data_IF_485612245658
#
_entry.id   IF_485612245658
#
_cell.length_a   1.000
_cell.length_b   1.000
_cell.length_c   1.000
_cell.angle_alpha   90.00
_cell.angle_beta   90.00
_cell.angle_gamma   90.00
#
_symmetry.space_group_name_H-M   'P 1'
#
loop_
_entity.id
_entity.type
_entity.pdbx_description
1 polymer ?
#
# COMPACT_ATOMS: atom_id res chain seq x y z
N UNK A 1 20.05 13.36 -8.60
CA UNK A 1 19.46 12.02 -9.14
C UNK A 1 18.08 12.52 -9.47
N UNK A 2 17.73 11.75 -10.22
CA UNK A 2 16.57 11.84 -10.79
C UNK A 2 15.50 12.65 -11.63
N UNK A 3 16.79 13.67 -11.93
CA UNK A 3 16.43 14.76 -13.50
C UNK A 3 15.92 14.80 -14.50
N UNK A 4 16.58 13.11 -15.09
CA UNK A 4 16.02 12.47 -16.00
C UNK A 4 13.92 12.08 -16.10
N UNK A 5 13.59 12.06 -14.71
CA UNK A 5 12.32 11.48 -14.82
C UNK A 5 11.58 12.85 -14.06
N UNK A 6 12.45 14.11 -14.41
CA UNK A 6 11.75 15.45 -13.88
C UNK A 6 11.37 15.22 -12.23
N UNK A 7 11.85 14.39 -12.08
CA UNK A 7 11.63 14.48 -10.05
C UNK A 7 13.09 14.49 -9.64
N UNK A 8 12.94 14.94 -7.75
CA UNK A 8 13.72 14.88 -6.69
C UNK A 8 14.13 13.64 -6.37
N UNK A 9 15.29 13.08 -6.10
CA UNK A 9 15.41 11.86 -5.13
C UNK A 9 16.16 12.65 -3.95
N UNK A 10 15.97 11.98 -3.26
CA UNK A 10 16.34 12.03 -1.69
C UNK A 10 16.33 10.25 -0.93
N UNK A 11 17.05 10.30 -0.47
CA UNK A 11 17.37 8.78 0.48
C UNK A 11 17.63 9.42 1.67
N UNK A 12 16.95 8.46 2.63
CA UNK A 12 16.42 8.87 4.37
C UNK A 12 17.04 7.23 4.97
N UNK A 13 18.19 7.07 5.45
CA UNK A 13 18.39 5.79 5.88
C UNK A 13 17.76 5.52 7.33
N UNK A 14 17.29 4.37 7.41
CA UNK A 14 17.13 4.01 8.41
C UNK A 14 17.50 3.54 9.76
N UNK A 15 17.05 4.44 10.78
CA UNK A 15 17.45 3.99 11.89
C UNK A 15 17.94 2.62 13.03
N UNK A 16 18.72 2.21 13.12
CA UNK A 16 19.34 1.09 14.21
C UNK A 16 18.34 1.14 14.81
N UNK A 17 17.32 -0.37 14.77
CA UNK A 17 16.42 -0.81 15.66
C UNK A 17 14.94 -0.23 14.84
N UNK A 18 14.59 1.03 14.23
CA UNK A 18 13.86 1.53 13.63
C UNK A 18 13.39 0.08 12.82
N UNK A 19 11.94 -0.68 12.93
CA UNK A 19 11.24 -1.54 12.01
C UNK A 19 9.77 -1.05 11.61
N UNK A 20 9.79 -1.04 10.69
CA UNK A 20 8.42 -1.07 10.00
C UNK A 20 8.29 -0.16 9.17
N UNK A 21 7.21 0.37 8.09
CA UNK A 21 7.12 1.18 7.21
C UNK A 21 6.47 1.92 7.81
N UNK A 22 5.78 2.57 9.01
CA UNK A 22 5.00 3.79 9.92
C UNK A 22 6.60 4.47 10.24
N UNK A 23 7.68 3.54 10.77
CA UNK A 23 8.90 4.33 10.99
C UNK A 23 9.96 4.68 10.19
N UNK A 24 9.88 4.02 9.22
CA UNK A 24 10.68 4.80 7.75
C UNK A 24 10.00 6.22 7.36
N UNK A 25 8.65 6.13 7.74
CA UNK A 25 7.92 7.75 7.06
C UNK A 25 8.43 8.45 8.15
N UNK A 26 8.22 7.82 9.89
CA UNK A 26 8.06 8.74 10.65
C UNK A 26 9.67 9.22 10.70
N UNK A 27 10.72 8.38 10.22
CA UNK A 27 11.51 8.84 9.93
C UNK A 27 12.29 10.07 8.73
N UNK A 28 11.61 9.64 7.67
CA UNK A 28 11.95 10.38 7.05
C UNK A 28 11.30 11.88 7.68
N UNK A 29 10.41 12.04 8.02
CA UNK A 29 9.42 13.59 8.54
C UNK A 29 10.27 13.85 9.38
N UNK A 30 11.07 13.40 10.69
CA UNK A 30 12.48 14.16 11.50
C UNK A 30 12.84 14.22 11.01
N UNK A 31 13.84 13.90 9.94
CA UNK A 31 14.81 13.90 9.03
C UNK A 31 15.14 15.37 8.62
N UNK A 32 13.64 15.95 8.61
CA UNK A 32 12.79 16.92 7.05
C UNK A 32 12.62 16.40 5.84
N UNK A 33 12.64 15.53 5.39
CA UNK A 33 12.17 15.06 4.01
C UNK A 33 10.95 15.66 3.85
N UNK A 34 10.31 15.14 4.64
CA UNK A 34 8.58 15.29 4.61
C UNK A 34 8.66 16.36 6.19
N UNK A 35 7.01 17.29 5.32
CA UNK A 35 6.41 17.78 6.26
C UNK A 35 4.87 17.54 6.47
N UNK A 36 4.23 18.09 7.82
CA UNK A 36 3.34 18.00 8.10
C UNK A 36 1.79 19.02 6.80
N UNK A 37 2.44 19.39 6.09
CA UNK A 37 1.74 19.99 5.04
C UNK A 37 1.54 19.42 3.81
N UNK A 38 2.40 18.50 3.71
CA UNK A 38 2.78 17.60 2.26
C UNK A 38 1.54 16.79 1.81
N UNK A 39 0.72 16.09 0.65
CA UNK A 39 0.59 15.14 0.24
C UNK A 39 1.93 13.91 0.12
N UNK A 40 1.26 12.74 0.55
CA UNK A 40 2.31 12.01 0.79
C UNK A 40 1.81 10.89 -0.54
N UNK A 41 2.21 10.41 -1.42
CA UNK A 41 1.37 8.66 -1.84
C UNK A 41 3.05 8.49 -1.60
N UNK A 42 2.47 7.00 -1.02
CA UNK A 42 3.06 5.90 -0.62
C UNK A 42 3.33 5.06 -1.14
N UNK A 43 4.38 4.50 -1.74
CA UNK A 43 4.65 3.08 -2.92
C UNK A 43 4.92 1.96 -2.12
N UNK A 44 4.79 1.18 -1.69
CA UNK A 44 5.97 0.08 -1.49
C UNK A 44 6.82 -0.30 -2.50
N UNK A 45 8.42 -0.13 -1.87
CA UNK A 45 9.15 -0.85 -2.80
C UNK A 45 9.17 -2.13 -3.72
N UNK A 46 8.33 -3.11 -3.21
CA UNK A 46 8.28 -4.33 -3.66
C UNK A 46 6.81 -4.33 -4.92
N UNK A 47 6.67 -3.30 -5.07
CA UNK A 47 4.81 -3.72 -5.76
C UNK A 47 5.24 -3.29 -7.11
N UNK A 48 4.81 -3.88 -8.40
CA UNK A 48 4.78 -3.57 -9.81
C UNK A 48 3.50 -3.12 -9.99
N UNK A 49 3.08 -1.82 -10.63
CA UNK A 49 1.92 -1.69 -10.87
C UNK A 49 1.84 -0.77 -11.91
N UNK A 50 0.52 -0.70 -12.82
CA UNK A 50 0.35 0.41 -13.85
C UNK A 50 -0.83 1.05 -13.14
N UNK A 51 -1.10 1.28 -12.11
CA UNK A 51 -2.20 2.17 -11.35
C UNK A 51 -2.25 3.97 -11.68
N UNK A 52 -3.07 4.13 -12.26
CA UNK A 52 -3.69 5.59 -12.27
C UNK A 52 -3.32 6.90 -10.86
N UNK A 53 -1.72 6.76 -10.62
CA UNK A 53 -1.57 7.75 -9.24
C UNK A 53 -2.02 9.39 -9.49
N UNK A 54 -2.17 9.75 -10.82
CA UNK A 54 -3.28 10.58 -10.52
C UNK A 54 -4.98 10.82 -10.20
N UNK A 55 -5.15 9.97 -10.74
CA UNK A 55 -6.93 9.66 -10.46
C UNK A 55 -6.85 9.27 -8.60
N UNK A 56 -5.75 8.20 -8.32
CA UNK A 56 -5.62 8.03 -6.33
C UNK A 56 -5.85 9.29 -6.30
N UNK A 57 -4.43 10.09 -6.57
CA UNK A 57 -4.35 11.84 -5.75
C UNK A 57 -5.87 12.87 -5.82
N UNK A 58 -6.97 12.33 -6.96
CA UNK A 58 -7.65 12.94 -7.07
C UNK A 58 -8.52 12.84 -6.50
N UNK A 59 -9.30 11.36 -6.34
CA UNK A 59 -10.26 10.91 -5.25
C UNK A 59 -9.88 11.16 -3.66
N UNK A 60 -8.83 10.93 -3.75
CA UNK A 60 -8.09 11.41 -2.15
C UNK A 60 -8.63 13.04 -1.70
N UNK A 61 -8.30 13.92 -2.74
CA UNK A 61 -8.96 15.48 -2.35
C UNK A 61 -10.26 15.29 -2.44
N UNK A 62 -10.93 14.97 -3.37
CA UNK A 62 -12.51 15.09 -3.45
C UNK A 62 -13.02 14.31 -2.17
N UNK A 63 -12.30 13.50 -1.84
CA UNK A 63 -13.05 12.53 -0.71
C UNK A 63 -12.92 13.59 1.21
N UNK A 64 -12.14 14.10 0.63
CA UNK A 64 -11.80 14.75 2.15
C UNK A 64 -10.82 14.07 2.83
N UNK A 65 -10.50 12.80 2.47
CA UNK A 65 -9.81 11.91 3.41
C UNK A 65 -8.38 12.34 3.87
N UNK A 66 -8.23 11.53 5.13
CA UNK A 66 -7.25 11.52 5.58
C UNK A 66 -6.01 10.64 5.59
N UNK A 67 -6.29 9.30 5.20
CA UNK A 67 -6.14 8.35 3.85
C UNK A 67 -6.70 7.89 2.65
N UNK A 68 -5.86 7.66 1.77
CA UNK A 68 -6.92 6.96 0.86
C UNK A 68 -6.07 6.08 0.68
N UNK A 69 -6.56 4.37 0.76
CA UNK A 69 -5.92 3.24 0.49
C UNK A 69 -6.28 2.90 -1.31
N UNK A 70 -5.69 2.34 -1.64
CA UNK A 70 -5.52 1.79 -3.26
C UNK A 70 -6.39 0.18 -2.89
N UNK A 71 -6.80 -0.48 -3.58
CA UNK A 71 -7.80 -1.42 -3.18
C UNK A 71 -7.78 -2.03 -4.17
N UNK A 72 -7.82 -3.32 -4.84
CA UNK A 72 -7.90 -4.22 -5.78
C UNK A 72 -9.64 -4.62 -5.96
N UNK A 73 -10.19 -4.87 -7.12
CA UNK A 73 -11.61 -4.68 -7.28
C UNK A 73 -12.06 -6.78 -6.98
N UNK A 74 -11.39 -7.31 -6.75
CA UNK A 74 -11.05 -8.65 -6.43
C UNK A 74 -9.84 -9.16 -6.45
N UNK A 75 -9.64 -10.53 -5.65
CA UNK A 75 -8.31 -11.21 -5.07
C UNK A 75 -8.88 -12.60 -5.94
N UNK A 76 -7.99 -12.67 -6.50
CA UNK A 76 -7.35 -14.05 -7.71
C UNK A 76 -7.21 -15.07 -6.64
N UNK A 77 -7.57 -15.97 -6.14
CA UNK A 77 -6.85 -17.24 -5.56
C UNK A 77 -6.61 -18.44 -6.60
N UNK A 78 -5.33 -18.75 -6.11
CA UNK A 78 -4.48 -19.90 -6.77
C UNK A 78 -4.98 -21.03 -6.09
N UNK A 79 -5.83 -21.29 -5.27
CA UNK A 79 -6.09 -22.59 -4.75
C UNK A 79 -7.94 -23.14 -4.86
N UNK A 80 -7.94 -24.15 -4.76
CA UNK A 80 -9.56 -24.43 -4.55
C UNK A 80 -10.29 -23.96 -3.19
N UNK A 81 -11.96 -23.18 -3.39
CA UNK A 81 -12.39 -23.05 -2.34
C UNK A 81 -13.44 -23.59 -2.42
N UNK A 82 -13.67 -24.37 -1.10
CA UNK A 82 -15.04 -24.91 -0.66
C UNK A 82 -16.10 -24.29 0.37
N UNK A 83 -17.10 -24.62 -0.07
CA UNK A 83 -18.02 -24.00 1.17
C UNK A 83 -18.27 -25.13 1.78
N UNK A 84 -18.48 -25.30 2.93
CA UNK A 84 -18.66 -26.47 4.42
C UNK A 84 -19.74 -26.61 4.72
N UNK A 85 -20.51 -27.40 4.89
CA UNK A 85 -21.54 -27.44 5.96
C UNK A 85 -21.79 -29.02 6.78
N UNK A 86 -21.60 -28.97 7.68
CA UNK A 86 -21.22 -29.96 8.74
C UNK A 86 -19.94 -30.34 8.02
N UNK A 87 -19.48 -31.63 7.72
CA UNK A 87 -18.36 -32.49 7.67
C UNK A 87 -18.43 -32.59 5.82
N UNK A 88 -19.22 -32.09 4.87
CA UNK A 88 -19.35 -31.80 3.51
C UNK A 88 -18.89 -30.73 2.93
N UNK A 89 -18.72 -30.78 1.84
CA UNK A 89 -18.34 -29.55 0.67
C UNK A 89 -19.61 -29.73 -0.06
N UNK A 90 -20.51 -28.29 0.02
CA UNK A 90 -21.74 -28.13 -0.23
C UNK A 90 -21.34 -27.30 -1.37
N UNK A 91 -20.42 -26.52 -2.13
CA UNK A 91 -19.53 -25.58 -3.18
C UNK A 91 -18.15 -25.86 -3.43
N UNK A 92 -17.85 -26.24 -4.62
CA UNK A 92 -16.46 -26.24 -4.77
C UNK A 92 -16.17 -25.06 -5.99
N UNK A 93 -14.95 -24.14 -5.98
CA UNK A 93 -14.42 -22.99 -7.19
C UNK A 93 -12.77 -23.49 -6.97
N UNK A 94 -12.72 -24.04 -8.47
CA UNK A 94 -11.29 -24.13 -8.61
C UNK A 94 -10.42 -22.39 -8.51
N UNK A 95 -9.79 -22.14 -8.45
CA UNK A 95 -8.86 -21.04 -8.49
C UNK A 95 -10.09 -19.71 -8.83
N UNK A 96 -11.33 -19.32 -7.86
CA UNK A 96 -11.98 -18.33 -7.78
C UNK A 96 -11.40 -16.94 -7.64
N UNK A 97 -12.12 -16.07 -8.86
CA UNK A 97 -11.86 -14.65 -7.65
C UNK A 97 -12.72 -14.15 -6.76
N UNK A 98 -12.46 -14.06 -5.80
CA UNK A 98 -13.38 -13.49 -4.71
C UNK A 98 -13.34 -11.88 -4.61
N UNK A 99 -14.45 -11.64 -4.40
CA UNK A 99 -15.49 -10.32 -4.26
C UNK A 99 -14.61 -10.15 -2.94
N UNK A 100 -13.09 -9.66 -2.93
CA UNK A 100 -12.31 -8.95 -1.81
C UNK A 100 -11.93 -8.23 -2.01
N UNK A 101 -11.29 -7.12 -1.36
CA UNK A 101 -10.89 -6.03 -1.22
C UNK A 101 -9.40 -5.84 -0.28
N UNK A 102 -8.60 -6.23 -1.32
CA UNK A 102 -7.04 -6.52 -0.85
C UNK A 102 -6.82 -5.26 -1.32
N UNK A 103 -5.80 -4.38 -0.07
CA UNK A 103 -4.69 -3.65 -0.38
C UNK A 103 -3.38 -3.84 -0.99
N UNK A 104 -3.05 -3.40 -2.06
CA UNK A 104 -1.97 -2.90 -3.61
C UNK A 104 -0.69 -2.70 -2.91
N UNK A 105 -0.15 -2.42 -2.19
CA UNK A 105 0.91 -1.64 -0.90
C UNK A 105 1.17 -0.14 -1.68
N UNK A 106 -0.53 0.98 -1.86
CA UNK A 106 -0.28 2.03 -2.79
C UNK A 106 -1.10 2.84 -1.75
N UNK A 107 -1.44 4.03 -1.75
CA UNK A 107 -1.87 4.77 -0.82
C UNK A 107 -1.64 6.07 -0.80
N UNK A 108 -2.39 7.16 -0.69
CA UNK A 108 -2.24 9.16 -0.19
C UNK A 108 -2.54 8.94 1.42
N UNK A 109 -1.92 9.72 2.24
CA UNK A 109 -1.71 10.15 3.44
C UNK A 109 -1.65 11.71 3.55
N UNK A 110 -2.28 12.23 3.91
CA UNK A 110 -1.66 13.83 4.54
C UNK A 110 -1.02 13.95 5.54
N UNK A 111 -0.33 14.69 5.08
CA UNK A 111 1.38 15.38 6.06
C UNK A 111 0.61 15.17 7.31
N UNK A 112 -0.48 15.60 8.16
CA UNK A 112 -1.11 15.86 9.48
C UNK A 112 -1.14 14.45 9.63
N UNK A 113 -1.22 13.31 9.24
CA UNK A 113 -0.77 12.01 10.07
C UNK A 113 0.57 11.64 10.79
N UNK A 114 1.86 11.82 9.76
CA UNK A 114 2.99 11.80 10.39
C UNK A 114 2.55 12.42 11.77
N UNK A 115 1.97 13.70 12.06
CA UNK A 115 2.06 14.02 13.38
C UNK A 115 1.54 13.05 14.56
N UNK A 116 0.54 12.34 13.60
CA UNK A 116 -0.37 11.37 14.42
C UNK A 116 0.27 10.44 14.86
N UNK A 117 1.22 9.85 13.48
CA UNK A 117 2.00 8.68 13.64
C UNK A 117 3.26 8.89 15.26
N UNK A 118 3.52 10.22 15.25
CA UNK A 118 4.72 10.26 16.34
C UNK A 118 4.22 10.36 17.52
N UNK A 119 2.85 11.08 17.88
CA UNK A 119 2.46 10.72 19.11
C UNK A 119 2.21 9.62 19.43
N UNK A 120 1.52 9.13 18.70
CA UNK A 120 1.53 6.98 19.20
C UNK A 120 2.50 6.86 18.85
N UNK A 121 3.40 6.54 18.32
CA UNK A 121 5.14 6.07 18.50
C UNK A 121 5.49 6.46 19.79
N UNK A 122 5.15 7.52 20.27
CA UNK A 122 6.14 7.99 21.52
C UNK A 122 4.98 7.37 22.58
N UNK A 123 3.66 6.86 22.75
CA UNK A 123 2.73 6.47 23.95
C UNK A 123 3.15 4.98 23.66
N UNK A 124 3.47 4.74 22.14
CA UNK A 124 3.20 3.05 22.26
C UNK A 124 4.85 2.39 22.77
N UNK A 125 4.65 1.22 23.08
CA UNK A 125 5.79 0.06 22.58
C UNK A 125 5.83 -0.75 21.78
N UNK A 126 6.40 -0.22 20.12
CA UNK A 126 6.26 -1.22 19.09
C UNK A 126 7.70 -1.91 19.15
N UNK A 127 7.64 -2.90 18.59
CA UNK A 127 9.24 -3.48 18.02
C UNK A 127 9.31 -3.68 16.81
N UNK A 128 8.47 -3.61 15.87
CA UNK A 128 7.97 -2.87 14.55
C UNK A 128 6.80 -2.00 14.29
N UNK A 129 6.83 -0.68 14.01
CA UNK A 129 5.99 0.40 14.14
C UNK A 129 5.80 0.26 11.66
N UNK A 130 4.16 -0.22 11.93
CA UNK A 130 3.66 -0.72 10.54
C UNK A 130 2.80 0.18 10.29
N UNK A 131 2.70 0.82 9.22
CA UNK A 131 1.82 1.91 8.40
C UNK A 131 0.48 1.31 8.42
N UNK A 132 0.11 -0.37 7.81
CA UNK A 132 -1.78 -0.58 8.02
C UNK A 132 -1.65 -1.30 9.08
N UNK A 133 -1.13 -1.75 9.84
CA UNK A 133 -1.25 -2.67 11.11
C UNK A 133 -1.51 -2.07 11.97
N UNK A 134 -0.87 -1.08 12.22
CA UNK A 134 -0.77 -0.26 13.51
C UNK A 134 -1.69 1.70 13.45
N UNK A 135 -1.19 1.76 12.30
CA UNK A 135 -1.49 3.35 11.89
C UNK A 135 -3.09 3.76 11.46
N UNK A 136 -2.98 2.63 10.18
CA UNK A 136 -4.23 2.39 9.43
C UNK A 136 -5.23 2.01 10.18
N UNK A 137 -5.05 0.82 10.75
CA UNK A 137 -6.07 0.13 11.57
C UNK A 137 -6.62 0.92 12.81
N UNK A 138 -5.37 1.55 13.19
CA UNK A 138 -6.35 2.17 14.82
C UNK A 138 -7.05 3.71 13.74
N UNK A 139 -6.58 4.33 12.48
CA UNK A 139 -7.41 5.17 12.48
C UNK A 139 -8.75 4.42 12.14
N UNK A 140 -8.71 3.26 11.58
CA UNK A 140 -10.08 3.00 11.09
C UNK A 140 -11.03 2.62 12.30
N UNK A 141 -10.64 2.20 13.40
CA UNK A 141 -10.99 1.60 14.89
C UNK A 141 -11.73 2.98 15.58
N UNK A 142 -10.67 4.33 15.08
CA UNK A 142 -11.49 5.37 15.71
C UNK A 142 -12.49 6.20 15.32
N UNK A 143 -12.82 5.68 14.21
CA UNK A 143 -13.76 6.22 13.08
C UNK A 143 -13.04 7.62 12.14
N UNK A 144 -11.94 7.67 12.24
CA UNK A 144 -11.09 8.64 11.16
C UNK A 144 -11.61 8.07 9.77
N UNK A 145 -11.44 9.63 9.06
CA UNK A 145 -11.73 9.06 7.53
C UNK A 145 -10.96 8.69 6.64
N UNK A 146 -10.68 6.79 6.78
CA UNK A 146 -9.82 6.43 5.58
C UNK A 146 -10.60 6.31 4.46
N UNK A 147 -10.46 6.25 3.23
CA UNK A 147 -11.16 6.59 2.06
C UNK A 147 -10.71 4.57 1.23
N UNK A 148 -11.64 4.41 0.19
CA UNK A 148 -11.19 3.27 -0.32
C UNK A 148 -11.12 3.81 -2.31
N UNK A 149 -9.85 3.68 -2.82
CA UNK A 149 -9.45 3.76 -4.16
C UNK A 149 -9.44 2.33 -5.05
N UNK A 150 -10.88 2.23 -5.40
CA UNK A 150 -10.58 0.72 -5.97
C UNK A 150 -10.38 0.75 -7.68
N UNK A 151 -9.08 -0.36 -7.64
CA UNK A 151 -8.96 -0.38 -9.21
C UNK A 151 -8.60 -1.87 -9.38
N UNK A 152 -9.08 -1.73 -10.80
CA UNK A 152 -8.33 -3.15 -11.49
C UNK A 152 -7.12 -2.82 -12.21
N UNK A 153 -6.57 -2.35 -11.84
CA UNK A 153 -4.80 -1.87 -12.40
C UNK A 153 -4.27 -2.77 -12.37
N UNK A 154 -3.27 -3.30 -12.94
CA UNK A 154 -2.41 -4.40 -13.04
C UNK A 154 -1.63 -3.95 -11.50
N UNK A 155 -1.06 -5.47 -10.71
CA UNK A 155 -0.55 -5.19 -9.78
C UNK A 155 0.04 -6.04 -9.27
N UNK A 156 1.54 -6.33 -8.85
CA UNK A 156 2.27 -7.61 -8.59
C UNK A 156 3.49 -7.30 -7.36
N UNK A 157 3.25 -7.89 -6.43
CA UNK A 157 3.90 -8.13 -5.21
C UNK A 157 5.46 -8.89 -5.07
N UNK A 158 7.01 -8.08 -5.84
CA UNK A 158 7.89 -9.06 -5.73
C UNK A 158 8.52 -9.04 -4.69
N UNK A 159 7.97 -9.13 -3.55
CA UNK A 159 8.53 -9.11 -2.37
C UNK A 159 9.12 -10.46 -1.95
N UNK A 160 9.75 -11.26 -2.42
CA UNK A 160 9.95 -12.79 -2.37
C UNK A 160 10.60 -13.29 -3.92
N UNK A 161 11.78 -13.57 -3.86
CA UNK A 161 12.89 -14.46 -5.21
C UNK A 161 11.36 -15.14 -5.91
N UNK A 162 10.40 -16.11 -5.47
CA UNK A 162 9.81 -16.96 -6.10
C UNK A 162 8.64 -16.37 -6.25
N UNK A 163 8.60 -14.64 -6.33
CA UNK A 163 7.64 -14.09 -6.58
C UNK A 163 8.11 -13.31 -7.64
N UNK A 164 9.52 -12.95 -7.40
CA UNK A 164 9.81 -12.00 -8.49
C UNK A 164 10.36 -12.57 -9.97
N UNK A 165 10.78 -14.51 -9.58
CA UNK A 165 10.94 -15.21 -10.78
C UNK A 165 9.69 -15.97 -11.49
N UNK A 166 8.66 -15.34 -10.68
CA UNK A 166 7.59 -15.70 -11.90
C UNK A 166 6.67 -14.36 -12.59
N UNK A 167 7.47 -13.38 -12.33
CA UNK A 167 7.22 -12.40 -13.27
C UNK A 167 7.76 -12.61 -14.17
N UNK A 168 6.31 -12.81 -15.42
CA UNK A 168 7.79 -12.73 -16.81
C UNK A 168 7.40 -11.52 -17.43
N UNK A 169 8.91 -10.97 -18.60
CA UNK A 169 8.88 -10.22 -19.52
C UNK A 169 7.51 -9.92 -20.32
N UNK A 170 6.75 -10.55 -20.67
CA UNK A 170 5.86 -11.04 -21.56
C UNK A 170 4.85 -10.30 -20.57
N UNK A 171 4.70 -10.29 -19.57
CA UNK A 171 3.07 -9.63 -18.87
C UNK A 171 3.66 -8.48 -18.47
N UNK A 172 5.67 -8.22 -18.27
CA UNK A 172 5.30 -6.34 -17.85
C UNK A 172 5.52 -5.75 -19.07
N UNK A 173 6.04 -6.19 -20.25
CA UNK A 173 5.48 -5.91 -21.74
C UNK A 173 4.44 -5.93 -21.81
N UNK A 174 3.31 -6.19 -21.73
CA UNK A 174 1.89 -5.83 -21.75
C UNK A 174 1.71 -4.81 -21.21
N UNK A 175 1.73 -5.21 -19.54
CA UNK A 175 1.11 -4.13 -18.41
C UNK A 175 1.70 -3.03 -18.43
N UNK A 176 3.19 -2.87 -18.67
CA UNK A 176 3.99 -1.67 -18.44
C UNK A 176 4.82 -1.01 -19.80
N UNK A 177 4.45 -1.68 -20.77
CA UNK A 177 5.15 -1.23 -22.07
C UNK A 177 5.17 -0.35 -22.86
N UNK A 178 4.37 0.90 -21.89
CA UNK A 178 4.02 2.37 -22.32
C UNK A 178 5.37 2.68 -21.59
N UNK A 179 5.36 2.38 -20.55
CA UNK A 179 6.99 3.16 -19.75
C UNK A 179 8.04 2.72 -19.60
N UNK A 180 8.35 1.71 -20.75
CA UNK A 180 9.56 1.22 -21.55
C UNK A 180 10.36 1.54 -23.03
#
# INVERSE_FOLDING_TARGET
>A
KGERFGVNLEYVQDKPGWKGSANAILNAYKEGALTGDDTLVVYYGDIVSNIDLGKLLEQHKETGARVTLALTTGLKINEGVGTIEGNWITEFKEKPRLDLRATIGIMVLNGSVVSDMEKMHDEGQYQSYDLMGDVVQQMVHDDEKVAAYQTDAFWYDVGSIERYERLSNEQLSEELGYLL
#
